data_IF_584713925753
#
_entry.id   IF_584713925753
#
_cell.length_a   1.000
_cell.length_b   1.000
_cell.length_c   1.000
_cell.angle_alpha   90.00
_cell.angle_beta   90.00
_cell.angle_gamma   90.00
#
_symmetry.space_group_name_H-M   'P 1'
#
loop_
_entity.id
_entity.type
_entity.pdbx_description
1 polymer ?
#
# COMPACT_ATOMS: atom_id res chain seq x y z
N UNK A 1 -4.10 0.80 68.02
CA UNK A 1 -4.57 -0.06 66.30
C UNK A 1 -5.45 0.35 65.57
N UNK A 2 -4.91 0.90 64.45
CA UNK A 2 -6.10 1.04 63.49
C UNK A 2 -5.27 1.68 62.15
N UNK A 3 -4.87 1.07 61.04
CA UNK A 3 -4.54 1.57 60.33
C UNK A 3 -4.90 1.09 59.09
N UNK A 4 -5.56 2.25 58.51
CA UNK A 4 -6.45 2.81 57.51
C UNK A 4 -6.08 4.35 56.87
N UNK A 5 -5.36 4.15 56.10
CA UNK A 5 -5.16 5.45 55.37
C UNK A 5 -4.92 5.40 53.94
N UNK A 6 -5.87 4.47 53.20
CA UNK A 6 -6.24 5.31 51.64
C UNK A 6 -4.83 4.87 50.88
N UNK A 7 -4.99 3.71 49.92
CA UNK A 7 -4.85 3.48 48.50
C UNK A 7 -5.85 4.14 48.27
N UNK A 8 -5.36 5.15 47.98
CA UNK A 8 -5.41 6.56 46.55
C UNK A 8 -4.99 5.50 45.41
N UNK A 9 -5.43 4.35 44.46
CA UNK A 9 -5.61 4.79 43.59
C UNK A 9 -5.99 6.06 42.51
N UNK A 10 -5.15 7.05 42.51
CA UNK A 10 -5.40 8.26 41.42
C UNK A 10 -4.98 7.73 40.04
N UNK A 11 -6.41 7.26 39.66
CA UNK A 11 -6.73 7.74 38.40
C UNK A 11 -6.60 8.90 37.63
N UNK A 12 -5.62 9.61 37.82
CA UNK A 12 -5.63 10.55 37.42
C UNK A 12 -5.61 11.07 36.26
N UNK A 13 -6.79 11.00 35.36
CA UNK A 13 -6.83 11.39 33.93
C UNK A 13 -6.41 12.59 33.20
N UNK A 14 -5.29 12.11 33.25
CA UNK A 14 -4.34 13.71 32.74
C UNK A 14 -5.07 13.63 30.92
N UNK A 15 -5.92 15.29 31.64
CA UNK A 15 -6.53 15.68 30.33
C UNK A 15 -5.48 15.56 28.78
N UNK A 16 -4.41 15.97 29.09
CA UNK A 16 -3.23 16.04 27.98
C UNK A 16 -2.93 14.73 27.31
N UNK A 17 -3.24 13.88 28.17
CA UNK A 17 -2.60 12.19 27.75
C UNK A 17 -3.78 11.90 26.92
N UNK A 18 -5.35 12.00 27.17
CA UNK A 18 -6.48 11.92 26.59
C UNK A 18 -6.60 12.32 24.96
N UNK A 19 -6.07 13.58 24.89
CA UNK A 19 -6.65 14.71 23.81
C UNK A 19 -5.07 14.05 22.54
N UNK A 20 -4.14 13.71 23.59
CA UNK A 20 -2.96 13.07 22.42
C UNK A 20 -3.42 11.71 21.41
N UNK A 21 -4.14 11.06 22.48
CA UNK A 21 -4.89 9.46 22.52
C UNK A 21 -5.51 9.67 21.18
N UNK A 22 -6.73 10.55 21.22
CA UNK A 22 -7.58 10.88 20.61
C UNK A 22 -7.49 12.22 19.25
N UNK A 23 -6.53 13.10 19.45
CA UNK A 23 -5.61 13.35 17.75
C UNK A 23 -4.92 12.33 17.47
N UNK A 24 -4.66 11.37 17.93
CA UNK A 24 -3.81 10.08 16.87
C UNK A 24 -4.77 9.13 16.99
N UNK A 25 -5.67 9.15 16.99
CA UNK A 25 -6.85 8.37 16.42
C UNK A 25 -7.43 8.57 15.28
N UNK A 26 -7.86 9.88 15.41
CA UNK A 26 -8.30 11.11 14.47
C UNK A 26 -7.20 10.85 13.43
N UNK A 27 -6.20 11.10 13.31
CA UNK A 27 -5.24 11.48 12.34
C UNK A 27 -5.08 9.83 11.76
N UNK A 28 -5.17 8.62 12.33
CA UNK A 28 -4.89 7.49 11.78
C UNK A 28 -5.85 7.03 11.14
N UNK A 29 -7.28 7.59 11.58
CA UNK A 29 -8.55 7.31 10.70
C UNK A 29 -8.69 8.23 9.33
N UNK A 30 -8.38 9.30 9.56
CA UNK A 30 -8.16 10.21 8.41
C UNK A 30 -7.30 9.62 7.10
N UNK A 31 -5.75 9.29 7.88
CA UNK A 31 -5.18 8.26 6.89
C UNK A 31 -5.37 6.99 6.30
N UNK A 32 -6.24 6.69 7.08
CA UNK A 32 -6.82 5.37 6.12
C UNK A 32 -8.00 5.89 5.20
N UNK A 33 -8.81 6.52 5.65
CA UNK A 33 -9.99 7.32 4.72
C UNK A 33 -8.94 7.76 3.64
N UNK A 34 -7.89 8.03 3.39
CA UNK A 34 -7.40 8.63 2.23
C UNK A 34 -6.52 7.63 1.71
N UNK A 35 -6.60 6.62 2.20
CA UNK A 35 -5.51 5.53 1.87
C UNK A 35 -6.76 4.55 0.77
N UNK A 36 -7.74 4.83 1.22
CA UNK A 36 -8.59 4.12 0.56
C UNK A 36 -9.38 4.70 -0.58
N UNK A 37 -9.48 5.52 -0.95
CA UNK A 37 -9.53 6.30 -1.63
C UNK A 37 -8.36 6.38 -2.88
N UNK A 38 -7.54 6.55 -2.33
CA UNK A 38 -6.00 6.14 -3.59
C UNK A 38 -6.13 4.88 -3.53
N UNK A 39 -6.57 3.66 -3.37
CA UNK A 39 -6.25 2.45 -3.86
C UNK A 39 -7.59 2.23 -4.78
N UNK A 40 -8.92 3.03 -4.43
CA UNK A 40 -9.39 3.15 -4.96
C UNK A 40 -9.93 3.73 -6.64
N UNK A 41 -9.05 4.95 -6.34
CA UNK A 41 -8.39 5.19 -8.03
C UNK A 41 -7.91 4.68 -8.67
N UNK A 42 -6.60 3.32 -8.33
CA UNK A 42 -5.72 2.80 -9.00
C UNK A 42 -6.19 1.26 -9.34
N UNK A 43 -7.48 0.66 -8.55
CA UNK A 43 -8.33 -0.23 -8.86
C UNK A 43 -9.51 0.43 -10.02
N UNK A 44 -9.44 1.39 -10.30
CA UNK A 44 -10.22 1.78 -11.51
C UNK A 44 -9.21 1.81 -12.93
N UNK A 45 -8.34 2.52 -13.04
CA UNK A 45 -7.79 2.93 -13.65
C UNK A 45 -6.43 1.72 -13.86
N UNK A 46 -6.41 0.93 -13.38
CA UNK A 46 -5.39 -0.16 -13.22
C UNK A 46 -4.72 -0.58 -14.49
N UNK A 47 -6.07 -0.74 -15.62
CA UNK A 47 -5.51 -1.26 -16.77
C UNK A 47 -5.09 0.07 -17.85
N UNK A 48 -5.62 0.75 -17.55
CA UNK A 48 -4.69 2.16 -18.20
C UNK A 48 -3.92 2.48 -17.90
N UNK A 49 -3.36 2.17 -16.50
CA UNK A 49 -1.91 2.46 -16.18
C UNK A 49 -1.15 1.48 -16.18
N UNK A 50 -1.41 0.55 -16.78
CA UNK A 50 0.15 -0.46 -17.00
C UNK A 50 0.25 -0.05 -18.98
N UNK A 51 -0.97 0.13 -19.67
CA UNK A 51 -1.06 0.71 -21.02
C UNK A 51 0.06 1.80 -20.67
N UNK A 52 -0.51 2.72 -20.38
CA UNK A 52 0.16 4.52 -20.48
C UNK A 52 1.67 4.01 -19.79
N UNK A 53 1.94 3.40 -18.78
CA UNK A 53 3.41 2.62 -18.43
C UNK A 53 4.06 2.04 -19.84
N UNK A 54 3.57 1.71 -20.55
CA UNK A 54 3.88 0.96 -22.01
C UNK A 54 4.33 -0.49 -21.47
N UNK A 55 3.82 -0.70 -20.76
CA UNK A 55 3.82 -2.45 -19.87
C UNK A 55 2.71 -3.17 -21.02
N UNK A 56 3.04 -4.43 -21.45
CA UNK A 56 2.50 -5.76 -22.08
C UNK A 56 1.06 -6.04 -20.64
N UNK A 57 -0.14 -5.95 -21.72
CA UNK A 57 -1.52 -6.31 -20.87
C UNK A 57 -1.69 -7.55 -20.81
N UNK A 58 -1.76 -8.08 -19.02
CA UNK A 58 -1.99 -9.19 -18.71
C UNK A 58 -2.99 -9.86 -19.55
N UNK A 59 -2.95 -11.24 -19.74
CA UNK A 59 -4.32 -12.00 -20.32
C UNK A 59 -5.06 -12.89 -19.34
N UNK A 60 -4.63 -12.61 -18.23
CA UNK A 60 -5.85 -13.29 -17.08
C UNK A 60 -5.37 -12.01 -16.02
N UNK A 61 -6.26 -12.86 -15.14
CA UNK A 61 -6.56 -11.81 -13.60
C UNK A 61 -5.27 -11.98 -12.93
N UNK A 62 -4.71 -13.72 -12.21
CA UNK A 62 -3.58 -13.80 -12.05
C UNK A 62 -2.51 -13.19 -12.66
N UNK A 63 -2.07 -13.41 -13.94
CA UNK A 63 -1.00 -12.68 -14.32
C UNK A 63 -0.90 -11.27 -14.15
N UNK A 64 -2.12 -10.32 -14.29
CA UNK A 64 -2.13 -8.93 -13.72
C UNK A 64 -1.83 -8.90 -12.06
N UNK A 65 -2.25 -9.54 -11.26
CA UNK A 65 -2.14 -9.74 -9.89
C UNK A 65 -0.26 -9.78 -10.22
N UNK A 66 -0.03 -10.63 -10.51
CA UNK A 66 1.73 -11.08 -9.82
C UNK A 66 2.07 -10.02 -10.79
N UNK A 67 1.88 -8.76 -12.09
CA UNK A 67 2.18 -8.01 -12.72
C UNK A 67 2.59 -6.88 -11.61
N UNK A 68 1.78 -6.78 -11.31
CA UNK A 68 1.32 -5.50 -10.41
C UNK A 68 2.21 -5.41 -8.81
N UNK A 69 2.11 -6.84 -8.25
CA UNK A 69 3.46 -7.36 -7.29
C UNK A 69 4.39 -6.75 -7.50
N UNK A 70 4.92 -7.22 -8.96
CA UNK A 70 6.50 -7.09 -9.27
C UNK A 70 6.33 -5.45 -9.37
N UNK A 71 5.95 -4.80 -10.15
CA UNK A 71 5.62 -3.26 -10.41
C UNK A 71 5.52 -2.33 -9.17
N UNK A 72 4.72 -3.08 -7.51
CA UNK A 72 5.17 -2.07 -6.68
C UNK A 72 6.47 -2.65 -5.81
N UNK A 73 6.68 -3.52 -5.57
CA UNK A 73 8.31 -4.11 -5.62
C UNK A 73 9.14 -2.75 -6.44
N UNK A 74 9.17 -2.80 -7.61
CA UNK A 74 9.91 -1.82 -8.35
C UNK A 74 10.03 -0.36 -7.67
N UNK A 75 8.23 -0.10 -8.15
CA UNK A 75 8.26 1.25 -7.59
C UNK A 75 8.71 1.83 -5.98
N UNK A 76 7.94 0.74 -4.90
CA UNK A 76 8.66 1.54 -3.81
C UNK A 76 9.99 0.80 -3.15
N UNK A 77 10.68 -0.02 -3.78
CA UNK A 77 11.76 -0.36 -3.36
C UNK A 77 12.98 -0.10 -4.62
N UNK A 78 13.07 -0.28 -5.59
CA UNK A 78 13.87 0.17 -6.68
C UNK A 78 14.63 -1.06 -7.85
N UNK A 79 13.95 -2.38 -6.80
CA UNK A 79 13.87 -4.03 -7.12
C UNK A 79 12.40 -4.74 -7.17
N UNK A 80 12.65 -5.64 -8.26
CA UNK A 80 11.81 -6.52 -8.05
C UNK A 80 12.39 -7.78 -8.00
N UNK A 81 11.95 -9.07 -7.45
CA UNK A 81 12.09 -10.17 -7.22
C UNK A 81 11.48 -11.22 -8.84
N UNK A 82 11.06 -10.06 -9.82
CA UNK A 82 10.31 -11.35 -11.18
C UNK A 82 10.59 -10.27 -12.03
N UNK A 83 11.91 -9.64 -12.30
CA UNK A 83 12.21 -8.67 -12.95
C UNK A 83 11.16 -8.85 -14.80
N UNK A 84 10.92 -10.53 -14.88
CA UNK A 84 10.87 -10.98 -16.15
C UNK A 84 9.11 -10.59 -16.48
N UNK A 85 8.33 -10.53 -15.67
CA UNK A 85 6.86 -10.19 -15.82
C UNK A 85 7.06 -8.22 -16.19
N UNK A 86 7.87 -7.33 -15.77
CA UNK A 86 7.91 -5.85 -16.36
C UNK A 86 8.74 -6.31 -17.88
N UNK A 87 7.69 -6.30 -18.45
CA UNK A 87 8.28 -6.31 -20.16
C UNK A 87 7.08 -4.71 -20.86
N UNK A 88 7.88 -4.17 -20.87
CA UNK A 88 7.32 -3.50 -21.68
C UNK A 88 7.33 -3.48 -23.15
N UNK A 89 6.43 -2.67 -23.80
CA UNK A 89 6.10 -2.73 -25.46
C UNK A 89 7.13 -1.86 -25.94
N UNK A 90 8.00 -2.11 -26.67
CA UNK A 90 8.76 -1.48 -27.51
C UNK A 90 7.87 -0.58 -28.49
N UNK A 91 8.30 0.93 -28.60
CA UNK A 91 7.64 1.52 -29.55
C UNK A 91 7.33 1.29 -30.51
N UNK A 92 7.97 0.29 -31.04
CA UNK A 92 8.01 -0.54 -32.62
C UNK A 92 6.95 -2.34 -31.98
N UNK A 93 6.11 -2.49 -32.56
CA UNK A 93 5.56 -3.73 -32.68
C UNK A 93 5.82 -4.97 -32.70
N UNK A 94 6.94 -5.40 -32.32
CA UNK A 94 7.89 -6.52 -31.93
C UNK A 94 8.00 -6.92 -31.24
N UNK A 95 7.56 -7.56 -30.75
CA UNK A 95 7.59 -8.79 -28.94
C UNK A 95 8.74 -8.81 -28.90
N UNK A 96 10.09 -8.46 -27.98
CA UNK A 96 10.85 -8.74 -28.13
C UNK A 96 11.36 -10.56 -27.65
N UNK A 97 12.26 -10.60 -28.05
CA UNK A 97 12.11 -12.61 -28.03
C UNK A 97 12.58 -12.96 -26.54
N UNK A 98 11.48 -13.78 -26.67
CA UNK A 98 11.19 -14.81 -25.40
C UNK A 98 12.75 -14.90 -25.00
N UNK A 99 12.61 -14.90 -23.80
CA UNK A 99 14.85 -15.45 -23.26
C UNK A 99 14.33 -16.60 -22.58
N UNK A 100 15.33 -17.24 -23.86
CA UNK A 100 15.65 -18.41 -24.26
C UNK A 100 15.63 -19.60 -22.86
N UNK A 101 14.68 -20.84 -22.51
CA UNK A 101 15.55 -21.84 -21.55
C UNK A 101 15.06 -21.16 -20.43
#
# INVERSE_FOLDING_TARGET
MRNQAVVHASTSSDPGLRCSVEAYRGAVRAALGYGELVRAAFDVHRRDLLKEMGLILPENLDAERALWAALAQQLHRGLTDRPRLLRFTRAEGRVGPTPDG
#
